data_IF_272185218386
#
_entry.id   IF_272185218386
#
_cell.length_a   1.000
_cell.length_b   1.000
_cell.length_c   1.000
_cell.angle_alpha   90.00
_cell.angle_beta   90.00
_cell.angle_gamma   90.00
#
_symmetry.space_group_name_H-M   'P 1'
#
loop_
_entity.id
_entity.type
_entity.pdbx_description
1 polymer ?
#
# COMPACT_ATOMS: atom_id res chain seq x y z
N UNK A 1 8.64 -15.38 3.04
CA UNK A 1 8.62 -15.83 1.81
C UNK A 1 8.78 -14.75 0.07
N UNK A 2 9.78 -15.66 -0.01
CA UNK A 2 9.96 -14.90 -1.41
C UNK A 2 9.05 -14.06 -2.48
N UNK A 3 9.12 -12.96 -2.61
CA UNK A 3 7.88 -12.30 -3.47
C UNK A 3 8.30 -12.61 -5.29
N UNK A 4 7.35 -13.49 -5.84
CA UNK A 4 7.34 -14.04 -7.37
C UNK A 4 7.80 -12.83 -8.10
N UNK A 5 9.25 -12.73 -8.51
CA UNK A 5 9.24 -12.10 -9.82
C UNK A 5 9.21 -11.88 -11.34
N UNK A 6 9.05 -13.04 -11.49
CA UNK A 6 8.08 -13.41 -12.80
C UNK A 6 6.71 -13.67 -12.81
N UNK A 7 5.57 -13.06 -13.73
CA UNK A 7 3.98 -13.44 -14.12
C UNK A 7 3.22 -14.37 -13.69
N UNK A 8 2.56 -14.54 -12.84
CA UNK A 8 1.71 -15.68 -12.96
C UNK A 8 1.43 -16.77 -14.11
N UNK A 9 1.70 -18.00 -14.23
CA UNK A 9 0.95 -18.45 -15.69
C UNK A 9 -0.83 -18.22 -15.76
N UNK A 10 -0.83 -18.20 -17.13
CA UNK A 10 -1.95 -17.92 -17.40
C UNK A 10 -2.80 -19.27 -18.44
N UNK A 11 -3.88 -19.10 -17.90
CA UNK A 11 -4.68 -20.81 -18.31
C UNK A 11 -5.11 -20.20 -19.58
N UNK A 12 -4.37 -21.06 -20.56
CA UNK A 12 -4.86 -20.73 -22.08
C UNK A 12 -3.34 -20.53 -22.56
N UNK A 13 -2.35 -20.10 -21.80
CA UNK A 13 -1.08 -19.67 -22.22
C UNK A 13 -1.54 -18.22 -22.69
N UNK A 14 -0.01 -17.27 -23.32
CA UNK A 14 0.12 -16.09 -23.60
C UNK A 14 0.41 -16.30 -25.56
N UNK A 15 -0.32 -16.67 -25.93
CA UNK A 15 0.17 -16.74 -27.64
C UNK A 15 0.56 -15.05 -28.00
N UNK A 16 -0.05 -14.16 -27.84
CA UNK A 16 0.14 -12.99 -28.56
C UNK A 16 1.67 -12.28 -27.73
N UNK A 17 2.56 -11.98 -28.71
CA UNK A 17 3.71 -11.96 -28.65
C UNK A 17 3.96 -10.26 -29.28
N UNK A 18 4.35 -9.26 -29.06
CA UNK A 18 4.99 -8.05 -29.55
C UNK A 18 6.34 -8.21 -29.01
N UNK A 19 7.12 -7.84 -30.15
CA UNK A 19 8.59 -7.47 -29.82
C UNK A 19 9.20 -5.98 -30.17
N UNK A 20 9.83 -5.27 -29.07
CA UNK A 20 10.41 -4.14 -28.78
C UNK A 20 11.58 -4.34 -29.18
N UNK A 21 11.96 -3.33 -29.86
CA UNK A 21 13.57 -3.22 -30.30
C UNK A 21 14.14 -1.74 -29.45
N UNK A 22 15.29 -2.20 -28.67
CA UNK A 22 15.98 -1.71 -27.50
C UNK A 22 17.31 -0.79 -28.33
N UNK A 23 17.43 0.42 -28.16
CA UNK A 23 19.45 -0.27 -28.36
C UNK A 23 19.73 -0.42 -26.60
N UNK A 24 21.27 -0.64 -27.21
CA UNK A 24 21.88 -1.14 -25.39
C UNK A 24 21.75 -0.35 -24.33
N UNK A 25 21.56 1.13 -24.36
CA UNK A 25 21.06 2.13 -23.02
C UNK A 25 20.07 1.66 -22.76
N UNK A 26 18.64 1.13 -23.61
CA UNK A 26 17.49 1.17 -22.89
C UNK A 26 17.13 0.50 -22.74
N UNK A 27 17.84 -0.84 -23.11
CA UNK A 27 17.63 -2.40 -22.53
C UNK A 27 18.13 -2.20 -20.66
N UNK A 28 19.49 -1.56 -20.56
CA UNK A 28 19.82 -1.19 -19.55
C UNK A 28 19.27 -0.67 -18.65
N UNK A 29 18.90 0.36 -19.07
CA UNK A 29 17.57 1.18 -18.39
C UNK A 29 16.51 0.40 -17.65
N UNK A 30 15.61 -0.57 -18.66
CA UNK A 30 14.79 -1.09 -18.59
C UNK A 30 15.16 -2.57 -17.86
N UNK A 31 16.30 -2.75 -17.40
CA UNK A 31 16.71 -4.07 -16.62
C UNK A 31 16.45 -3.38 -15.03
N UNK A 32 17.47 -2.02 -14.84
CA UNK A 32 17.46 -2.03 -13.94
C UNK A 32 16.46 -1.51 -13.11
N UNK A 33 15.41 -0.61 -13.79
CA UNK A 33 14.04 -0.26 -13.64
C UNK A 33 13.37 -1.67 -13.08
N UNK A 34 13.19 -2.40 -13.84
CA UNK A 34 12.33 -3.69 -13.19
C UNK A 34 13.27 -3.94 -12.37
N UNK A 35 14.54 -4.24 -11.45
CA UNK A 35 15.20 -4.89 -10.98
C UNK A 35 14.43 -4.40 -9.44
N UNK A 36 14.89 -2.89 -9.71
CA UNK A 36 14.35 -2.20 -8.73
C UNK A 36 12.89 -1.70 -8.26
N UNK A 37 11.87 -2.67 -9.23
CA UNK A 37 10.60 -3.04 -8.75
C UNK A 37 10.12 -4.59 -8.65
N UNK A 38 11.68 -5.50 -8.42
CA UNK A 38 11.35 -6.39 -7.82
C UNK A 38 10.44 -7.48 -9.19
N UNK A 39 10.93 -7.09 -10.55
CA UNK A 39 9.86 -7.52 -11.42
C UNK A 39 11.30 -8.26 -12.90
N UNK A 40 10.75 -8.51 -13.37
CA UNK A 40 11.66 -8.95 -14.75
C UNK A 40 11.30 -7.64 -16.05
N UNK A 41 11.87 -7.57 -16.62
CA UNK A 41 11.80 -6.66 -17.85
C UNK A 41 10.62 -6.52 -19.02
N UNK A 42 10.03 -7.57 -18.76
CA UNK A 42 9.01 -8.13 -19.61
C UNK A 42 7.88 -7.57 -18.64
N UNK A 43 7.77 -8.27 -17.79
CA UNK A 43 6.61 -8.02 -16.86
C UNK A 43 6.46 -6.85 -16.45
N UNK A 44 7.77 -5.66 -15.97
CA UNK A 44 7.97 -4.33 -15.34
C UNK A 44 7.22 -3.53 -17.17
N UNK A 45 7.53 -3.82 -18.02
CA UNK A 45 7.10 -3.04 -19.50
C UNK A 45 5.66 -3.76 -19.80
N UNK A 46 5.24 -4.46 -18.91
CA UNK A 46 3.77 -5.17 -19.96
C UNK A 46 2.99 -4.20 -19.10
N UNK A 47 3.22 -4.11 -16.90
CA UNK A 47 2.57 -3.71 -16.27
C UNK A 47 2.50 -2.16 -16.45
N UNK A 48 3.70 -1.53 -16.40
CA UNK A 48 3.55 -0.05 -16.77
C UNK A 48 3.02 0.37 -18.10
N UNK A 49 3.10 0.02 -19.06
CA UNK A 49 2.15 0.20 -20.36
C UNK A 49 0.88 0.31 -19.75
N UNK A 50 0.23 -1.34 -19.28
CA UNK A 50 -1.08 -1.26 -18.92
C UNK A 50 -1.78 -0.51 -17.94
N UNK A 51 -0.47 -0.01 -17.24
CA UNK A 51 -1.47 1.00 -15.82
C UNK A 51 -1.39 2.11 -15.87
N UNK A 52 -0.56 2.48 -17.11
CA UNK A 52 -0.79 4.01 -17.38
C UNK A 52 -2.39 4.61 -18.18
N UNK A 53 -2.64 3.32 -18.77
CA UNK A 53 -3.82 2.97 -19.26
C UNK A 53 -4.75 2.93 -18.04
N UNK A 54 -4.28 2.70 -16.78
CA UNK A 54 -5.48 2.86 -15.68
C UNK A 54 -5.04 3.25 -14.57
N UNK A 55 -3.90 4.36 -14.64
CA UNK A 55 -4.11 5.96 -14.14
C UNK A 55 -2.83 5.98 -12.52
N UNK A 56 -2.07 4.59 -12.30
CA UNK A 56 -1.34 4.21 -11.32
C UNK A 56 -0.22 2.99 -11.84
N UNK A 57 1.03 3.17 -11.73
CA UNK A 57 1.93 2.20 -11.47
C UNK A 57 2.15 1.51 -10.90
N UNK A 58 2.79 0.19 -10.74
CA UNK A 58 2.78 -0.89 -10.05
C UNK A 58 3.61 -0.51 -8.70
N UNK A 59 4.93 -0.14 -9.10
CA UNK A 59 5.67 0.51 -7.92
C UNK A 59 5.25 2.03 -6.97
N UNK A 60 4.23 2.92 -8.01
CA UNK A 60 3.54 3.89 -7.37
C UNK A 60 3.07 3.33 -6.21
N UNK A 61 2.14 2.06 -6.66
CA UNK A 61 1.04 1.61 -5.67
C UNK A 61 1.28 1.35 -4.81
N UNK A 62 2.35 0.17 -4.62
CA UNK A 62 3.58 -0.02 -3.47
C UNK A 62 3.76 1.10 -2.99
N UNK A 63 4.68 1.99 -2.91
CA UNK A 63 4.81 3.16 -2.51
C UNK A 63 3.87 4.19 -2.00
N UNK A 64 2.65 4.51 -2.49
CA UNK A 64 1.48 5.26 -1.81
C UNK A 64 0.76 3.97 -0.64
N UNK A 65 0.56 2.53 -0.41
CA UNK A 65 0.11 1.80 0.44
C UNK A 65 2.22 1.70 1.41
N UNK A 66 2.97 1.49 0.92
CA UNK A 66 3.86 2.20 2.21
C UNK A 66 3.99 3.54 2.67
N UNK A 67 3.17 4.36 1.93
CA UNK A 67 3.45 5.65 2.78
C UNK A 67 2.12 6.06 3.54
N UNK A 68 0.67 5.08 3.39
CA UNK A 68 0.20 4.65 4.37
C UNK A 68 0.33 4.09 5.22
N UNK A 69 0.92 2.85 5.40
CA UNK A 69 1.08 2.38 6.81
C UNK A 69 2.35 3.28 7.35
N UNK A 70 2.47 3.61 6.97
CA UNK A 70 4.12 5.09 8.06
C UNK A 70 2.87 6.23 8.45
N UNK A 71 1.80 6.56 7.97
CA UNK A 71 0.78 7.32 8.69
C UNK A 71 0.48 6.50 9.90
N UNK A 72 -0.16 5.72 9.44
CA UNK A 72 -0.61 4.39 10.23
C UNK A 72 -0.35 4.16 11.40
N UNK A 73 1.12 4.14 11.64
CA UNK A 73 2.08 3.68 12.86
C UNK A 73 2.21 5.21 13.34
N UNK A 74 2.32 6.20 12.70
CA UNK A 74 2.58 7.45 13.30
C UNK A 74 1.20 7.64 13.61
N UNK A 75 0.11 7.56 13.70
CA UNK A 75 -1.36 7.97 14.47
C UNK A 75 -1.39 6.99 15.57
N UNK A 76 -0.93 5.63 15.27
CA UNK A 76 -1.24 5.07 16.43
C UNK A 76 -0.43 4.90 17.70
N UNK A 77 1.40 5.42 17.47
CA UNK A 77 1.84 5.98 18.16
C UNK A 77 1.19 7.29 19.09
N UNK A 78 1.29 8.70 18.63
CA UNK A 78 -0.26 9.84 18.70
C UNK A 78 -1.00 9.35 19.85
N UNK A 79 -1.71 7.92 19.59
CA UNK A 79 -2.92 8.02 19.77
C UNK A 79 -2.61 6.98 21.64
N UNK A 80 -1.23 6.77 21.77
CA UNK A 80 -0.69 5.60 22.85
C UNK A 80 -0.34 6.88 23.22
N UNK A 81 0.66 7.84 23.03
CA UNK A 81 1.07 9.04 23.65
C UNK A 81 0.04 9.56 24.69
N UNK A 82 -1.25 9.99 23.70
CA UNK A 82 -2.23 10.66 24.18
C UNK A 82 -3.06 9.58 25.44
N UNK A 83 -3.30 8.19 25.57
CA UNK A 83 -3.29 7.74 26.45
C UNK A 83 -3.07 7.59 27.69
N UNK A 84 -1.52 7.73 27.81
CA UNK A 84 -0.33 7.68 28.78
C UNK A 84 -0.50 9.00 29.49
N UNK A 85 -0.91 10.21 28.73
CA UNK A 85 -0.97 11.67 29.20
C UNK A 85 -2.53 11.67 29.97
N UNK A 86 -3.24 11.08 29.15
CA UNK A 86 -4.62 11.23 30.12
C UNK A 86 -4.43 10.36 31.87
N UNK A 87 -3.59 9.04 31.40
CA UNK A 87 -3.76 7.99 32.42
C UNK A 87 -2.75 9.07 33.97
N UNK A 88 -1.76 9.89 33.41
CA UNK A 88 -0.68 10.30 34.59
C UNK A 88 -1.80 11.54 35.41
N UNK A 89 -2.38 12.22 33.80
CA UNK A 89 -3.18 13.12 34.82
C UNK A 89 -4.43 13.13 35.19
N UNK A 90 -4.96 11.76 34.94
CA UNK A 90 -5.73 11.07 35.71
C UNK A 90 -5.46 10.92 37.28
N UNK A 91 -4.20 10.39 37.34
CA UNK A 91 -3.51 9.81 38.51
C UNK A 91 -2.93 11.05 39.49
N UNK A 92 -3.47 12.58 38.68
CA UNK A 92 -2.66 13.69 39.67
C UNK A 92 -4.12 14.54 39.63
N UNK A 93 -5.16 13.99 39.33
CA UNK A 93 -6.53 14.32 39.52
C UNK A 93 -6.63 15.92 38.90
N UNK A 94 -6.00 16.07 37.82
CA UNK A 94 -5.88 17.31 36.69
C UNK A 94 -6.97 16.58 35.96
N UNK A 95 -7.45 15.69 35.54
CA UNK A 95 -8.50 15.80 34.41
C UNK A 95 -9.93 15.79 35.38
N UNK A 96 -10.75 16.26 34.60
CA UNK A 96 -12.25 16.29 35.10
C UNK A 96 -12.70 15.03 34.28
N UNK A 97 -13.88 14.49 34.91
CA UNK A 97 -14.90 13.27 34.41
C UNK A 97 -15.19 14.25 32.70
N UNK A 98 -15.75 14.84 32.10
CA UNK A 98 -15.61 15.80 31.12
C UNK A 98 -14.53 15.16 29.93
N UNK A 99 -12.79 16.19 30.36
CA UNK A 99 -12.14 16.01 29.66
C UNK A 99 -11.76 14.24 29.01
N UNK A 100 -11.78 13.47 30.01
CA UNK A 100 -11.82 12.00 30.27
C UNK A 100 -12.66 11.09 29.34
N UNK A 101 -13.85 11.78 28.77
CA UNK A 101 -14.45 11.51 28.13
C UNK A 101 -14.63 11.92 26.62
N UNK A 102 -14.07 13.06 26.28
CA UNK A 102 -14.06 13.81 25.36
C UNK A 102 -12.55 12.70 24.20
N UNK A 103 -11.76 12.77 25.87
CA UNK A 103 -10.64 11.87 24.60
C UNK A 103 -10.50 10.78 24.46
N UNK A 104 -11.34 10.00 25.37
CA UNK A 104 -12.01 8.42 25.44
C UNK A 104 -12.59 8.00 23.66
N UNK A 105 -13.91 9.22 23.56
CA UNK A 105 -14.26 9.41 22.50
C UNK A 105 -13.50 9.38 21.69
N UNK A 106 -12.36 10.38 20.97
CA UNK A 106 -11.59 11.23 20.00
C UNK A 106 -10.65 9.73 19.79
N UNK A 107 -9.91 8.76 20.85
CA UNK A 107 -9.48 8.08 20.50
C UNK A 107 -10.24 6.91 19.63
N UNK A 108 -11.32 6.84 20.10
CA UNK A 108 -12.38 5.77 19.41
C UNK A 108 -12.14 5.73 18.31
N UNK A 109 -12.94 7.47 17.44
CA UNK A 109 -13.00 8.14 16.15
C UNK A 109 -11.52 7.86 15.65
N UNK A 110 -10.49 7.67 16.12
CA UNK A 110 -9.23 7.47 15.57
C UNK A 110 -9.25 6.83 14.76
N UNK A 111 -9.50 5.31 15.99
CA UNK A 111 -9.01 3.93 15.92
C UNK A 111 -10.00 3.20 14.67
N UNK A 112 -11.20 4.12 14.68
CA UNK A 112 -12.64 3.36 13.42
C UNK A 112 -11.85 4.13 12.27
N UNK A 113 -11.47 5.29 12.40
CA UNK A 113 -11.00 6.22 10.79
C UNK A 113 -9.61 5.15 10.54
N UNK A 114 -8.77 4.86 11.12
CA UNK A 114 -7.79 3.50 10.85
C UNK A 114 -8.44 2.75 10.68
N UNK A 115 -9.05 1.73 10.85
CA UNK A 115 -9.25 0.60 10.63
C UNK A 115 -9.72 0.83 9.22
N UNK A 116 -10.92 1.73 9.10
CA UNK A 116 -11.62 1.94 7.85
C UNK A 116 -10.36 2.38 6.72
N UNK A 117 -9.78 2.65 6.87
CA UNK A 117 -8.34 3.29 5.71
C UNK A 117 -7.73 1.73 5.85
N UNK A 118 -7.55 0.75 7.30
CA UNK A 118 -6.51 -0.31 6.71
C UNK A 118 -8.01 -1.10 5.67
N UNK A 119 -9.13 -1.30 5.88
CA UNK A 119 -9.92 -2.04 5.10
C UNK A 119 -9.83 -1.35 3.62
N UNK A 120 -9.78 -0.10 3.18
CA UNK A 120 -10.08 0.41 2.02
C UNK A 120 -8.21 0.30 1.88
N UNK A 121 -6.70 0.39 2.05
CA UNK A 121 -6.08 -0.46 1.73
C UNK A 121 -5.60 -1.51 1.03
N UNK A 122 -6.65 -2.70 2.33
CA UNK A 122 -6.57 -3.92 2.05
C UNK A 122 -7.53 -4.00 0.42
N UNK A 123 -8.53 -3.70 0.52
CA UNK A 123 -9.09 -3.77 -1.11
C UNK A 123 -8.63 -3.10 -1.74
N UNK A 124 -7.64 -2.28 -1.98
CA UNK A 124 -6.59 -1.85 -3.22
C UNK A 124 -5.91 -3.09 -3.33
N UNK A 125 -5.12 -3.21 -1.97
CA UNK A 125 -3.67 -4.51 -2.33
C UNK A 125 -4.68 -6.04 -3.08
N UNK A 126 -6.17 -5.86 -2.60
CA UNK A 126 -6.87 -7.08 -3.58
C UNK A 126 -7.15 -6.89 -5.18
N UNK A 127 -6.86 -7.11 -5.76
CA UNK A 127 -7.24 -7.39 -7.41
C UNK A 127 -6.12 -7.60 -8.11
N UNK A 128 -5.53 -8.97 -8.71
CA UNK A 128 -5.75 -9.27 -10.00
C UNK A 128 -6.79 -10.08 -10.40
N UNK A 129 -7.46 -10.91 -9.15
CA UNK A 129 -8.39 -11.96 -9.59
C UNK A 129 -9.77 -11.69 -10.05
N UNK A 130 -10.79 -10.92 -9.74
CA UNK A 130 -11.86 -10.65 -10.12
C UNK A 130 -12.34 -10.31 -11.55
N UNK A 131 -11.25 -10.29 -12.50
CA UNK A 131 -11.16 -9.84 -13.74
C UNK A 131 -12.09 -10.26 -14.86
N UNK A 132 -12.23 -11.98 -14.20
CA UNK A 132 -12.09 -13.11 -15.13
C UNK A 132 -13.28 -13.77 -14.97
N UNK A 133 -14.27 -13.02 -14.42
CA UNK A 133 -15.54 -14.05 -14.33
C UNK A 133 -16.85 -12.85 -14.66
N UNK A 134 -16.65 -12.30 -15.94
CA UNK A 134 -17.73 -11.90 -17.20
C UNK A 134 -16.77 -11.87 -18.72
#
# INVERSE_FOLDING_TARGET
MAERMRQANARGGRPIRREVKLTEFEDNALYFAASQAGMTPARFLKESALSRQRGISVTERREIVLSLHKIQAAIAAIGNNINQLARHANAEDAITKEISAELTHSLAQVRATMQRTNDAVSRLAVSPEEADST
#
